data_IF_105645431984
#
_entry.id   IF_105645431984
#
_cell.length_a   1.000
_cell.length_b   1.000
_cell.length_c   1.000
_cell.angle_alpha   90.00
_cell.angle_beta   90.00
_cell.angle_gamma   90.00
#
_symmetry.space_group_name_H-M   'P 1'
#
loop_
_entity.id
_entity.type
_entity.pdbx_description
1 polymer ?
#
# COMPACT_ATOMS: atom_id res chain seq x y z
N UNK A 1 -45.13 48.98 48.06
CA UNK A 1 -43.73 49.38 48.44
C UNK A 1 -43.25 47.40 48.51
N UNK A 2 -42.61 47.48 47.56
CA UNK A 2 -41.41 46.68 47.02
C UNK A 2 -40.65 46.84 45.93
N UNK A 3 -39.73 48.14 45.67
CA UNK A 3 -38.07 47.59 45.96
C UNK A 3 -37.89 47.98 44.23
N UNK A 4 -37.46 48.70 43.50
CA UNK A 4 -36.91 49.34 42.57
C UNK A 4 -35.51 48.85 42.79
N UNK A 5 -34.45 47.88 41.85
CA UNK A 5 -33.02 47.99 41.49
C UNK A 5 -32.68 46.35 40.84
N UNK A 6 -33.00 46.59 39.39
CA UNK A 6 -32.91 45.59 38.34
C UNK A 6 -31.29 45.95 37.74
N UNK A 7 -29.88 45.19 38.31
CA UNK A 7 -28.73 45.62 37.75
C UNK A 7 -28.14 45.46 36.45
N UNK A 8 -29.23 45.14 35.74
CA UNK A 8 -29.15 44.47 34.11
C UNK A 8 -29.95 45.40 33.32
N UNK A 9 -29.29 46.82 33.35
CA UNK A 9 -29.62 48.34 32.07
C UNK A 9 -28.98 48.05 31.05
N UNK A 10 -28.82 47.62 29.63
CA UNK A 10 -28.08 47.36 28.70
C UNK A 10 -27.28 48.93 28.38
N UNK A 11 -26.41 49.28 28.81
CA UNK A 11 -25.89 50.34 28.45
C UNK A 11 -24.82 50.52 27.10
N UNK A 12 -24.64 49.26 26.31
CA UNK A 12 -23.72 49.03 25.07
C UNK A 12 -24.32 49.99 23.96
N UNK A 13 -25.75 50.18 24.18
CA UNK A 13 -26.65 50.19 22.85
C UNK A 13 -26.38 51.97 22.45
N UNK A 14 -26.25 52.61 23.54
CA UNK A 14 -26.59 53.84 23.59
C UNK A 14 -25.21 54.83 23.20
N UNK A 15 -23.60 53.97 23.65
CA UNK A 15 -22.89 54.19 23.47
C UNK A 15 -22.39 54.24 22.01
N UNK A 16 -22.34 53.43 21.08
CA UNK A 16 -22.67 53.39 19.54
C UNK A 16 -23.54 54.16 18.82
N UNK A 17 -24.67 54.95 18.95
CA UNK A 17 -25.21 55.80 18.80
C UNK A 17 -24.73 57.20 18.49
N UNK A 18 -23.54 57.35 20.10
CA UNK A 18 -23.22 58.87 20.06
C UNK A 18 -21.54 58.71 19.20
N UNK A 19 -21.39 57.75 19.21
CA UNK A 19 -19.79 57.43 18.25
C UNK A 19 -19.96 57.62 17.11
N UNK A 20 -21.38 57.51 15.54
CA UNK A 20 -21.76 57.69 14.78
C UNK A 20 -22.29 58.83 14.91
N UNK A 21 -22.96 59.62 15.71
CA UNK A 21 -23.34 61.24 15.55
C UNK A 21 -21.91 62.45 15.34
N UNK A 22 -20.85 61.19 16.10
CA UNK A 22 -19.39 62.57 16.20
C UNK A 22 -18.36 62.95 15.11
N UNK A 23 -18.90 62.78 13.75
CA UNK A 23 -17.99 62.23 12.72
C UNK A 23 -19.15 62.53 11.31
N UNK A 24 -19.82 63.61 11.31
CA UNK A 24 -20.65 64.15 10.45
C UNK A 24 -19.76 64.52 9.15
N UNK A 25 -18.90 64.74 8.93
CA UNK A 25 -17.78 65.11 7.87
C UNK A 25 -16.70 64.27 7.37
N UNK A 26 -16.57 62.95 7.96
CA UNK A 26 -15.99 62.00 6.90
C UNK A 26 -16.26 61.73 5.50
N UNK A 27 -15.37 61.71 4.33
CA UNK A 27 -15.80 61.80 2.96
C UNK A 27 -15.81 60.50 2.49
N UNK A 28 -17.31 60.73 1.91
CA UNK A 28 -17.61 58.84 1.57
C UNK A 28 -16.73 58.70 0.24
N UNK A 29 -16.14 57.87 -0.08
CA UNK A 29 -15.69 57.39 -1.48
C UNK A 29 -16.66 56.54 -2.28
N UNK A 30 -17.51 57.44 -2.88
CA UNK A 30 -18.36 57.00 -4.19
C UNK A 30 -17.74 55.49 -5.41
N UNK A 31 -18.14 54.40 -4.98
CA UNK A 31 -17.94 53.69 -6.09
C UNK A 31 -19.01 53.55 -7.35
N UNK A 32 -19.05 54.16 -8.37
CA UNK A 32 -20.04 53.80 -8.79
C UNK A 32 -20.36 52.53 -9.42
N UNK A 33 -21.84 51.79 -9.37
CA UNK A 33 -21.74 50.76 -9.53
C UNK A 33 -22.32 50.62 -10.93
N UNK A 34 -21.84 49.67 -11.93
CA UNK A 34 -22.11 48.93 -13.16
C UNK A 34 -23.00 47.74 -13.14
N UNK A 35 -24.05 48.20 -13.72
CA UNK A 35 -24.77 46.95 -13.61
C UNK A 35 -24.75 45.43 -14.36
N UNK A 36 -24.95 44.68 -13.08
CA UNK A 36 -25.21 43.77 -13.33
C UNK A 36 -26.41 42.99 -12.01
N UNK A 37 -27.29 42.84 -12.24
CA UNK A 37 -28.66 42.41 -11.35
C UNK A 37 -28.22 40.70 -11.55
N UNK A 38 -29.16 39.95 -10.10
CA UNK A 38 -28.81 38.76 -10.21
C UNK A 38 -30.24 38.16 -10.94
N UNK A 39 -30.78 37.61 -11.28
CA UNK A 39 -31.81 37.10 -12.06
C UNK A 39 -32.87 35.86 -11.27
N UNK A 40 -34.18 36.08 -10.60
CA UNK A 40 -34.57 34.61 -10.37
C UNK A 40 -35.52 33.80 -11.02
N UNK A 41 -34.71 33.04 -11.42
CA UNK A 41 -35.81 31.47 -11.31
C UNK A 41 -36.71 31.62 -12.38
N UNK A 42 -36.93 30.72 -13.52
CA UNK A 42 -37.73 30.29 -14.76
C UNK A 42 -36.96 28.72 -14.98
N UNK A 43 -37.62 27.90 -14.69
CA UNK A 43 -38.25 26.47 -15.46
C UNK A 43 -37.96 26.60 -16.46
N UNK A 44 -36.80 25.26 -17.17
CA UNK A 44 -36.90 24.56 -18.46
C UNK A 44 -36.27 23.43 -18.33
N UNK A 45 -37.10 22.36 -18.56
CA UNK A 45 -37.52 22.10 -19.12
C UNK A 45 -35.84 20.69 -19.88
N UNK A 46 -36.14 19.36 -19.31
CA UNK A 46 -35.04 18.25 -20.23
C UNK A 46 -34.01 17.89 -20.77
N UNK A 47 -33.23 17.28 -20.17
CA UNK A 47 -32.57 16.56 -21.14
C UNK A 47 -32.17 14.97 -20.38
N UNK A 48 -32.73 14.29 -20.48
CA UNK A 48 -31.93 12.57 -19.49
C UNK A 48 -30.87 11.89 -20.54
N UNK A 49 -29.79 11.85 -20.27
CA UNK A 49 -29.29 10.56 -20.84
C UNK A 49 -28.86 9.74 -19.74
N UNK A 50 -29.57 8.71 -19.94
CA UNK A 50 -29.52 7.53 -19.39
C UNK A 50 -27.86 6.83 -19.13
N UNK A 51 -27.22 6.75 -18.60
CA UNK A 51 -25.81 6.03 -17.91
C UNK A 51 -25.77 5.83 -16.61
N UNK A 52 -25.67 4.70 -16.55
CA UNK A 52 -24.89 3.64 -15.45
C UNK A 52 -23.47 4.38 -15.20
N UNK A 53 -23.35 5.14 -14.14
CA UNK A 53 -22.02 5.37 -13.88
C UNK A 53 -22.33 6.58 -12.36
N UNK A 54 -22.43 5.09 -11.44
CA UNK A 54 -22.42 5.56 -9.89
C UNK A 54 -20.92 5.32 -9.73
N UNK A 55 -19.99 7.03 -9.48
CA UNK A 55 -19.03 6.70 -8.78
C UNK A 55 -18.59 6.42 -7.82
N UNK A 56 -18.42 4.98 -7.11
CA UNK A 56 -18.60 4.84 -5.40
C UNK A 56 -17.95 6.17 -4.70
N UNK A 57 -17.21 6.47 -4.99
CA UNK A 57 -16.42 7.47 -4.30
C UNK A 57 -17.20 8.64 -4.10
N UNK A 58 -18.23 8.75 -4.39
CA UNK A 58 -19.03 10.24 -4.01
C UNK A 58 -19.85 10.10 -2.81
N UNK A 59 -20.17 9.08 -2.14
CA UNK A 59 -20.88 9.07 -0.81
C UNK A 59 -20.03 9.20 0.50
N UNK A 60 -18.82 9.31 0.48
CA UNK A 60 -17.82 9.40 1.47
C UNK A 60 -17.24 10.41 2.12
N UNK A 61 -16.99 12.00 0.67
CA UNK A 61 -17.65 13.25 1.25
C UNK A 61 -18.26 14.00 2.21
N UNK A 62 -20.03 12.85 2.27
CA UNK A 62 -21.25 13.48 3.01
C UNK A 62 -20.36 13.06 4.55
N UNK A 63 -20.02 12.37 4.87
CA UNK A 63 -19.45 11.65 6.22
C UNK A 63 -18.34 12.18 6.99
N UNK A 64 -17.53 12.87 6.30
CA UNK A 64 -16.21 13.58 6.80
C UNK A 64 -16.77 14.96 6.85
N UNK A 65 -17.45 15.89 6.30
CA UNK A 65 -17.72 17.14 6.21
C UNK A 65 -18.43 17.23 7.92
N UNK A 66 -19.18 16.30 8.13
CA UNK A 66 -19.65 16.48 9.69
C UNK A 66 -18.77 16.50 11.26
N UNK A 67 -17.33 16.01 10.56
CA UNK A 67 -16.83 15.47 12.17
C UNK A 67 -15.65 16.75 12.41
N UNK A 68 -15.79 17.51 13.26
CA UNK A 68 -15.32 18.63 13.77
C UNK A 68 -13.89 18.28 14.05
N UNK A 69 -13.10 19.25 14.18
CA UNK A 69 -11.31 18.87 13.93
C UNK A 69 -11.24 17.70 15.31
N UNK A 70 -11.02 16.97 14.72
CA UNK A 70 -10.43 15.80 14.99
C UNK A 70 -8.91 16.27 15.81
N UNK A 71 -9.05 15.92 17.50
CA UNK A 71 -7.77 15.90 18.17
C UNK A 71 -6.87 15.58 17.62
N UNK A 72 -5.50 15.61 17.29
CA UNK A 72 -4.16 14.26 16.71
C UNK A 72 -3.89 13.63 17.60
N UNK A 73 -4.50 11.88 17.60
CA UNK A 73 -4.10 10.86 18.60
C UNK A 73 -2.37 10.82 18.16
N UNK A 74 -2.47 10.42 19.66
CA UNK A 74 -0.66 9.74 19.13
C UNK A 74 -0.58 8.65 18.96
N UNK A 75 0.85 8.73 17.89
CA UNK A 75 1.04 7.71 17.15
C UNK A 75 0.89 6.46 17.91
N UNK A 76 1.25 6.28 19.30
CA UNK A 76 1.28 4.91 20.10
C UNK A 76 0.05 4.41 21.12
N UNK A 77 -1.34 5.41 20.35
CA UNK A 77 -2.79 4.98 21.06
C UNK A 77 -2.57 3.62 20.18
N UNK A 78 -4.37 2.64 20.62
CA UNK A 78 -4.60 1.35 20.04
C UNK A 78 -5.50 2.62 18.68
N UNK A 79 -6.22 3.40 19.54
CA UNK A 79 -7.07 4.40 18.23
C UNK A 79 -6.21 5.00 17.33
N UNK A 80 -5.18 5.32 16.78
CA UNK A 80 -4.43 5.58 15.71
C UNK A 80 -4.37 4.44 15.23
N UNK A 81 -4.05 3.27 15.34
CA UNK A 81 -3.86 1.87 14.96
C UNK A 81 -5.39 1.64 14.23
N UNK A 82 -6.19 1.60 14.98
CA UNK A 82 -7.80 1.18 14.67
C UNK A 82 -8.49 1.48 12.88
N UNK A 83 -7.91 3.46 13.10
CA UNK A 83 -7.89 3.64 12.05
C UNK A 83 -7.27 2.74 10.62
N UNK A 84 -6.16 2.59 10.61
CA UNK A 84 -5.65 1.42 9.18
C UNK A 84 -6.21 0.22 9.21
N UNK A 85 -7.43 0.00 10.21
CA UNK A 85 -7.96 -1.39 9.80
C UNK A 85 -9.74 -1.13 9.67
N UNK A 86 -10.02 -0.29 9.92
CA UNK A 86 -11.43 0.87 9.56
C UNK A 86 -11.29 1.05 7.93
N UNK A 87 -11.22 -0.62 6.93
CA UNK A 87 -11.58 -0.43 5.33
C UNK A 87 -12.81 -1.30 5.75
N UNK A 88 -13.58 -0.82 4.23
CA UNK A 88 -14.45 -1.77 3.33
C UNK A 88 -13.99 -2.64 3.02
N UNK A 89 -14.28 -3.93 2.32
CA UNK A 89 -13.84 -4.99 1.53
C UNK A 89 -13.86 -4.37 0.03
N UNK A 90 -14.53 -3.24 -0.20
CA UNK A 90 -14.02 -3.13 -1.43
C UNK A 90 -13.38 -2.61 -2.27
N UNK A 91 -12.56 -1.53 -1.08
CA UNK A 91 -11.39 -0.63 -1.09
C UNK A 91 -10.07 -1.84 -1.15
N UNK A 92 -10.57 -2.67 -0.35
CA UNK A 92 -9.04 -3.87 -0.59
C UNK A 92 -9.31 -4.50 -1.64
N UNK A 93 -10.37 -4.79 -2.40
CA UNK A 93 -10.51 -5.53 -3.30
C UNK A 93 -10.01 -4.72 -4.69
N UNK A 94 -10.04 -2.99 -4.66
CA UNK A 94 -9.72 -2.52 -5.80
C UNK A 94 -7.99 -2.44 -5.67
N UNK A 95 -7.56 -2.51 -4.35
CA UNK A 95 -6.12 -1.99 -4.45
C UNK A 95 -5.76 -3.55 -4.40
N UNK A 96 -6.25 -4.34 -4.97
CA UNK A 96 -5.19 -6.14 -5.23
C UNK A 96 -5.74 -5.37 -6.52
N UNK A 97 -6.41 -5.50 -7.02
CA UNK A 97 -6.64 -5.31 -8.48
C UNK A 97 -6.16 -4.27 -9.33
N UNK A 98 -5.92 -3.08 -8.40
CA UNK A 98 -4.62 -1.95 -8.79
C UNK A 98 -3.03 -2.55 -9.03
N UNK A 99 -2.96 -3.46 -7.76
CA UNK A 99 -1.54 -3.78 -7.63
C UNK A 99 -1.28 -4.86 -8.89
N UNK A 100 -2.14 -5.61 -9.01
CA UNK A 100 -2.30 -7.04 -9.72
C UNK A 100 -2.10 -6.40 -11.34
N UNK A 101 -2.73 -5.38 -11.85
CA UNK A 101 -2.64 -4.16 -13.30
C UNK A 101 -2.56 -3.36 -12.88
N UNK A 102 -1.19 -2.67 -13.32
CA UNK A 102 -0.35 -1.62 -13.57
C UNK A 102 -1.06 -1.05 -14.40
N UNK A 103 -1.83 0.10 -14.37
CA UNK A 103 -2.31 0.47 -15.80
C UNK A 103 -1.54 2.05 -15.69
N UNK A 104 -1.14 1.90 -17.01
CA UNK A 104 -0.12 3.05 -17.18
C UNK A 104 -0.90 4.87 -17.49
N UNK A 105 0.15 5.35 -16.28
CA UNK A 105 -0.40 6.57 -16.54
C UNK A 105 -1.50 6.77 -14.69
N UNK A 106 -1.42 5.75 -13.92
CA UNK A 106 -2.21 6.14 -12.50
C UNK A 106 -1.46 5.93 -11.39
N UNK A 107 -0.63 7.08 -10.73
CA UNK A 107 0.18 6.84 -9.58
C UNK A 107 -0.70 6.15 -8.41
N UNK A 108 -0.55 4.72 -8.26
CA UNK A 108 -0.94 3.84 -7.08
C UNK A 108 -1.37 4.82 -5.83
N UNK A 109 -0.16 5.42 -5.20
CA UNK A 109 -0.70 6.32 -4.00
C UNK A 109 -1.22 7.30 -4.34
N UNK A 110 -1.42 8.01 -5.36
CA UNK A 110 -2.11 8.86 -5.50
C UNK A 110 -4.10 8.51 -5.46
N UNK A 111 -3.76 7.62 -6.49
CA UNK A 111 -5.11 7.01 -6.71
C UNK A 111 -6.08 6.24 -5.75
N UNK A 112 -4.72 5.37 -4.61
CA UNK A 112 -5.70 4.87 -3.97
C UNK A 112 -5.32 4.75 -2.47
N UNK A 113 -4.56 5.30 -2.26
CA UNK A 113 -4.00 5.68 -0.76
C UNK A 113 -4.02 7.01 -0.25
N UNK A 114 -3.74 8.25 -1.34
CA UNK A 114 -3.95 9.55 -0.42
C UNK A 114 -5.37 9.95 0.63
N UNK A 115 -5.83 9.59 0.42
CA UNK A 115 -7.02 9.96 1.44
C UNK A 115 -6.96 8.37 2.47
N UNK A 116 -6.79 7.46 2.80
CA UNK A 116 -6.73 6.43 3.89
C UNK A 116 -6.12 5.29 3.47
N UNK A 117 -4.51 5.22 3.76
CA UNK A 117 -3.74 4.00 3.78
C UNK A 117 -4.32 3.16 4.96
N UNK A 118 -4.09 1.85 4.69
CA UNK A 118 -4.18 0.95 5.61
C UNK A 118 -3.53 -0.37 5.61
N UNK A 119 -3.69 -0.98 6.72
CA UNK A 119 -2.69 -2.16 6.88
C UNK A 119 -3.71 -3.51 7.01
N UNK A 120 -5.24 -3.06 6.92
CA UNK A 120 -5.67 -4.50 7.14
C UNK A 120 -5.28 -5.67 5.85
N UNK A 121 -5.52 -4.88 4.62
CA UNK A 121 -4.89 -5.50 3.17
C UNK A 121 -3.52 -6.66 3.60
N UNK A 122 -2.56 -5.44 3.57
CA UNK A 122 -1.10 -5.67 3.30
C UNK A 122 -0.68 -7.25 4.91
N UNK A 123 -1.24 -6.71 5.73
CA UNK A 123 -1.16 -8.12 7.16
C UNK A 123 -2.12 -9.03 6.34
N UNK A 124 -3.58 -9.68 5.70
CA UNK A 124 -3.87 -10.45 4.97
C UNK A 124 -3.20 -11.18 4.10
N UNK A 125 -2.86 -9.92 2.87
CA UNK A 125 -1.68 -10.65 2.07
C UNK A 125 -0.77 -11.65 2.33
N UNK A 126 0.01 -11.09 3.43
CA UNK A 126 1.41 -11.57 3.66
C UNK A 126 1.29 -13.16 4.26
N UNK A 127 0.00 -12.45 5.43
CA UNK A 127 -0.22 -14.12 5.58
C UNK A 127 -0.69 -15.50 5.35
N UNK A 128 -1.63 -14.53 3.88
CA UNK A 128 -2.10 -15.61 2.59
C UNK A 128 -1.05 -16.03 2.19
N UNK A 129 0.37 -15.41 1.91
CA UNK A 129 1.60 -15.40 1.16
C UNK A 129 1.79 -16.77 1.60
N UNK A 130 2.45 -16.64 3.10
CA UNK A 130 3.04 -17.19 3.87
C UNK A 130 2.60 -18.72 4.06
N UNK A 131 1.56 -18.88 4.18
CA UNK A 131 0.57 -20.33 3.98
C UNK A 131 0.93 -20.70 2.77
N UNK A 132 0.45 -20.17 1.56
CA UNK A 132 0.38 -20.00 0.23
C UNK A 132 1.89 -20.99 -0.01
N UNK A 133 2.71 -20.57 0.46
CA UNK A 133 4.53 -20.46 -0.18
C UNK A 133 4.44 -21.83 0.95
N UNK A 134 4.13 -22.10 1.93
CA UNK A 134 4.69 -23.33 2.47
C UNK A 134 3.88 -24.51 2.32
N UNK A 135 2.63 -24.11 2.21
CA UNK A 135 1.64 -25.68 1.52
C UNK A 135 2.36 -25.85 0.32
N UNK A 136 2.09 -24.84 -0.74
CA UNK A 136 2.69 -25.15 -2.04
C UNK A 136 4.07 -25.69 -1.99
N UNK A 137 5.12 -25.15 -1.60
CA UNK A 137 6.33 -26.03 -1.30
C UNK A 137 6.23 -27.23 -0.72
N UNK A 138 5.48 -27.66 0.15
CA UNK A 138 5.31 -28.92 0.89
C UNK A 138 4.54 -30.05 -0.28
N UNK A 139 3.33 -29.51 -1.12
CA UNK A 139 2.94 -30.38 -1.84
C UNK A 139 3.68 -30.57 -3.28
N UNK A 140 4.86 -29.25 -3.68
CA UNK A 140 5.39 -29.56 -4.75
C UNK A 140 6.54 -31.09 -4.49
N UNK A 141 6.73 -30.62 -3.47
CA UNK A 141 8.33 -31.80 -2.42
C UNK A 141 7.31 -33.08 -2.42
N UNK A 142 6.18 -33.22 -2.27
CA UNK A 142 5.20 -34.56 -2.48
C UNK A 142 5.34 -35.04 -3.62
N UNK A 143 4.78 -34.10 -4.73
CA UNK A 143 4.81 -34.46 -6.13
C UNK A 143 6.23 -35.24 -6.65
N UNK A 144 7.12 -34.04 -6.44
CA UNK A 144 8.43 -34.65 -7.20
C UNK A 144 9.16 -35.88 -6.60
N UNK A 145 8.58 -36.67 -5.60
CA UNK A 145 8.90 -37.58 -4.89
C UNK A 145 7.93 -39.01 -5.16
N UNK A 146 6.72 -38.47 -5.50
CA UNK A 146 5.88 -39.30 -6.46
C UNK A 146 6.29 -40.40 -6.18
N UNK A 147 5.82 -41.78 -5.99
CA UNK A 147 6.56 -43.22 -6.39
C UNK A 147 7.74 -43.04 -6.64
N UNK A 148 8.63 -42.80 -5.42
CA UNK A 148 10.20 -43.43 -5.18
C UNK A 148 9.80 -44.49 -4.53
N UNK A 149 10.15 -45.68 -4.60
CA UNK A 149 9.61 -46.57 -3.14
C UNK A 149 10.85 -46.35 -1.46
N UNK A 150 11.44 -45.41 -1.97
CA UNK A 150 12.43 -45.46 -0.51
C UNK A 150 12.35 -44.04 -0.08
N UNK A 151 11.24 -43.64 -0.72
CA UNK A 151 11.23 -42.00 0.09
C UNK A 151 9.92 -41.74 0.96
N UNK A 152 10.44 -41.37 2.49
CA UNK A 152 9.60 -41.17 3.52
C UNK A 152 8.74 -39.92 3.66
N UNK A 153 7.77 -39.71 3.08
CA UNK A 153 7.48 -38.09 3.28
C UNK A 153 7.13 -37.47 4.91
N UNK A 154 7.79 -36.40 4.91
CA UNK A 154 7.51 -35.95 6.79
C UNK A 154 7.35 -34.48 5.66
N UNK A 155 6.27 -33.84 6.43
CA UNK A 155 5.68 -32.42 6.10
C UNK A 155 6.62 -31.85 7.00
N UNK A 156 7.48 -30.48 6.36
CA UNK A 156 8.40 -29.60 6.88
C UNK A 156 7.67 -27.94 7.79
N UNK A 157 7.22 -28.36 8.86
CA UNK A 157 6.74 -27.21 9.45
C UNK A 157 7.53 -25.87 9.49
N UNK A 158 8.45 -25.94 9.72
CA UNK A 158 9.48 -25.19 9.61
C UNK A 158 9.51 -24.38 8.65
N UNK A 159 9.20 -24.37 7.38
CA UNK A 159 8.70 -23.73 6.01
C UNK A 159 8.09 -22.44 6.43
N UNK A 160 6.76 -23.07 7.33
CA UNK A 160 6.00 -21.92 8.06
C UNK A 160 6.73 -20.53 8.45
N UNK A 161 7.29 -20.90 9.31
CA UNK A 161 8.34 -19.98 9.98
C UNK A 161 9.11 -18.95 8.89
N UNK A 162 9.73 -19.95 8.39
CA UNK A 162 11.14 -19.35 7.52
C UNK A 162 10.64 -18.43 6.00
N UNK A 163 9.20 -18.57 5.67
CA UNK A 163 8.21 -18.18 4.96
C UNK A 163 7.78 -16.84 5.80
N UNK A 164 7.16 -17.12 6.97
CA UNK A 164 6.70 -15.87 7.70
C UNK A 164 8.18 -15.01 8.20
N UNK A 165 8.84 -15.29 8.62
CA UNK A 165 10.13 -14.22 8.53
C UNK A 165 10.20 -13.68 7.27
N UNK A 166 10.76 -14.71 6.12
CA UNK A 166 10.66 -13.72 4.66
C UNK A 166 9.79 -12.70 4.55
N UNK A 167 8.85 -12.87 4.40
CA UNK A 167 7.89 -12.06 3.84
C UNK A 167 7.49 -11.16 4.78
N UNK A 168 7.33 -11.15 5.70
CA UNK A 168 7.37 -9.87 6.97
C UNK A 168 8.62 -9.17 7.12
N UNK A 169 9.61 -9.51 6.88
CA UNK A 169 10.83 -8.91 6.65
C UNK A 169 11.19 -7.91 5.57
N UNK A 170 10.56 -8.55 5.03
CA UNK A 170 10.75 -8.03 3.50
C UNK A 170 9.45 -6.89 3.59
N UNK A 171 8.47 -7.05 4.21
CA UNK A 171 7.08 -6.26 4.36
C UNK A 171 7.32 -5.18 5.09
N UNK A 172 8.13 -5.13 5.85
CA UNK A 172 8.25 -4.48 7.29
C UNK A 172 9.88 -3.22 7.35
N UNK A 173 10.70 -3.83 6.75
CA UNK A 173 11.90 -3.62 7.02
C UNK A 173 12.88 -2.87 5.74
N UNK A 174 12.31 -3.16 4.67
CA UNK A 174 12.88 -2.88 3.05
C UNK A 174 11.93 -1.16 3.30
N UNK A 175 10.37 -1.23 3.23
CA UNK A 175 9.73 -0.11 3.90
C UNK A 175 10.16 1.22 4.64
N UNK A 176 10.79 0.48 5.78
CA UNK A 176 11.18 1.43 6.97
C UNK A 176 12.48 1.82 6.10
N UNK A 177 13.42 1.20 5.46
CA UNK A 177 15.01 1.72 4.93
C UNK A 177 14.53 2.53 4.10
N UNK A 178 13.37 2.57 3.38
CA UNK A 178 13.16 3.23 2.17
C UNK A 178 12.92 4.45 2.87
N UNK A 179 11.75 4.30 3.71
CA UNK A 179 11.51 5.61 4.97
C UNK A 179 12.49 6.33 5.40
N UNK A 180 13.42 5.76 5.90
CA UNK A 180 14.39 6.29 6.53
C UNK A 180 15.62 6.91 5.92
N UNK A 181 15.61 6.89 4.98
CA UNK A 181 16.62 7.19 3.12
C UNK A 181 15.88 8.25 3.06
N UNK A 182 14.53 8.42 2.48
CA UNK A 182 13.84 9.37 2.13
C UNK A 182 13.89 10.38 3.14
N UNK A 183 13.87 10.19 4.67
CA UNK A 183 13.95 10.96 5.54
C UNK A 183 14.91 11.89 5.92
N UNK A 184 16.15 10.96 5.97
CA UNK A 184 17.39 11.39 5.94
C UNK A 184 18.11 12.70 4.95
N UNK A 185 17.31 12.15 3.41
CA UNK A 185 17.87 13.07 2.10
C UNK A 185 17.29 14.30 2.50
N UNK A 186 16.06 14.34 3.57
CA UNK A 186 15.58 15.83 3.74
C UNK A 186 15.96 17.58 4.14
N UNK A 187 16.60 17.60 2.39
CA UNK A 187 16.54 19.27 2.01
C UNK A 187 15.87 19.68 0.90
N UNK A 188 14.62 19.91 0.94
CA UNK A 188 14.05 20.88 0.49
C UNK A 188 12.45 20.60 -0.50
N UNK A 189 12.21 19.05 -0.37
CA UNK A 189 11.35 18.20 -1.30
C UNK A 189 10.36 17.43 -0.45
N UNK A 190 10.09 17.94 0.59
CA UNK A 190 8.86 17.78 1.17
C UNK A 190 7.77 18.56 1.45
N UNK A 191 7.48 19.92 1.14
CA UNK A 191 6.46 20.61 0.91
C UNK A 191 4.96 19.57 -0.10
N UNK A 192 5.24 18.88 -1.44
CA UNK A 192 4.63 18.20 -2.19
C UNK A 192 4.07 17.04 -2.09
N UNK A 193 4.96 16.10 -1.78
CA UNK A 193 4.37 14.53 -1.57
C UNK A 193 4.97 13.74 0.12
N UNK A 194 4.47 14.13 1.63
CA UNK A 194 4.99 13.36 2.23
C UNK A 194 4.30 12.17 2.62
N UNK A 195 5.18 11.29 2.03
CA UNK A 195 4.42 9.66 2.05
C UNK A 195 4.81 9.26 3.25
N UNK A 196 3.81 9.08 4.15
CA UNK A 196 3.50 8.60 5.37
C UNK A 196 4.81 6.86 5.54
N UNK A 197 4.90 6.87 6.45
CA UNK A 197 6.05 5.13 6.60
C UNK A 197 4.70 4.30 6.31
N UNK A 198 3.10 4.39 6.99
CA UNK A 198 2.27 3.70 6.47
C UNK A 198 1.80 3.05 5.13
N UNK A 199 1.61 4.70 4.12
CA UNK A 199 1.51 4.14 2.87
C UNK A 199 2.90 3.30 2.15
N UNK A 200 3.82 3.34 2.16
CA UNK A 200 5.34 2.74 1.78
C UNK A 200 4.61 1.53 2.81
N UNK A 201 4.49 1.02 3.50
CA UNK A 201 4.04 -0.34 3.79
C UNK A 201 3.19 -1.06 3.11
N UNK A 202 2.29 0.17 3.27
CA UNK A 202 0.90 -0.42 2.38
C UNK A 202 1.03 -0.98 1.19
N UNK A 203 1.84 0.11 0.37
CA UNK A 203 2.28 -0.17 -1.08
C UNK A 203 2.69 -1.28 -1.13
N UNK A 204 3.82 -1.92 -0.54
CA UNK A 204 5.02 -3.02 -0.39
C UNK A 204 4.26 -4.29 -0.18
N UNK A 205 2.93 -4.28 0.89
CA UNK A 205 1.98 -5.30 1.22
C UNK A 205 1.00 -5.71 0.21
N UNK A 206 0.25 -4.43 -0.69
CA UNK A 206 0.10 -4.99 -2.03
C UNK A 206 0.43 -5.32 -3.41
N UNK A 207 1.65 -5.20 -3.50
CA UNK A 207 2.50 -5.38 -4.46
C UNK A 207 2.81 -7.12 -4.06
N UNK A 208 2.77 -7.61 -2.95
CA UNK A 208 3.21 -8.85 -2.71
C UNK A 208 1.81 -9.76 -3.16
N UNK A 209 0.69 -9.26 -3.17
CA UNK A 209 -0.60 -10.06 -3.93
C UNK A 209 -0.12 -10.94 -4.98
N UNK A 210 0.74 -10.44 -6.21
CA UNK A 210 0.85 -11.16 -7.58
C UNK A 210 1.58 -12.08 -7.04
N UNK A 211 2.04 -12.17 -5.66
CA UNK A 211 3.00 -13.94 -5.89
C UNK A 211 2.26 -15.28 -5.17
N UNK A 212 0.93 -14.53 -4.69
CA UNK A 212 -0.09 -15.48 -4.44
C UNK A 212 -0.61 -16.63 -5.23
N UNK A 213 -0.73 -15.83 -6.53
CA UNK A 213 -1.27 -16.89 -8.19
C UNK A 213 -0.32 -17.72 -8.16
N UNK A 214 1.60 -16.62 -8.23
CA UNK A 214 2.71 -17.64 -8.51
C UNK A 214 2.78 -18.51 -7.83
N UNK A 215 3.04 -18.31 -6.34
CA UNK A 215 3.31 -19.99 -5.46
C UNK A 215 2.67 -21.00 -5.98
N UNK A 216 1.18 -20.58 -5.96
CA UNK A 216 0.54 -21.63 -6.25
C UNK A 216 0.59 -22.58 -8.00
N UNK A 217 1.04 -21.79 -8.43
CA UNK A 217 1.55 -21.82 -10.07
C UNK A 217 2.13 -22.86 -10.13
N UNK A 218 3.58 -22.64 -9.09
CA UNK A 218 5.16 -23.38 -8.66
C UNK A 218 4.75 -24.43 -8.02
N UNK A 219 3.32 -25.12 -8.05
CA UNK A 219 3.40 -26.54 -7.08
C UNK A 219 3.85 -27.54 -8.32
N UNK A 220 3.56 -26.95 -9.48
CA UNK A 220 3.85 -28.08 -10.66
C UNK A 220 5.13 -28.00 -10.87
N UNK A 221 5.66 -29.49 -11.19
CA UNK A 221 6.80 -29.51 -11.02
C UNK A 221 7.80 -29.52 -12.52
N UNK A 222 7.09 -27.65 -13.51
CA UNK A 222 7.69 -27.64 -14.22
C UNK A 222 8.90 -26.60 -14.80
N UNK A 223 9.64 -26.93 -14.71
CA UNK A 223 11.05 -25.48 -14.64
C UNK A 223 10.42 -24.30 -15.56
N UNK A 224 10.48 -24.52 -16.56
CA UNK A 224 9.99 -23.19 -17.59
C UNK A 224 9.27 -22.52 -16.71
N UNK A 225 8.06 -23.61 -16.51
CA UNK A 225 6.56 -22.60 -15.74
C UNK A 225 7.26 -21.71 -14.94
N UNK A 226 7.72 -22.12 -14.08
CA UNK A 226 8.53 -21.91 -12.66
C UNK A 226 9.12 -20.45 -12.77
N UNK A 227 10.29 -20.13 -14.05
CA UNK A 227 10.95 -19.03 -14.17
C UNK A 227 9.92 -17.96 -14.86
N UNK A 228 9.03 -18.32 -15.96
CA UNK A 228 8.26 -17.78 -16.78
C UNK A 228 7.53 -16.87 -15.70
N UNK A 229 6.68 -17.48 -14.88
CA UNK A 229 6.11 -16.88 -13.56
C UNK A 229 6.53 -15.84 -12.54
N UNK A 230 8.26 -16.45 -12.16
CA UNK A 230 8.72 -15.61 -11.73
C UNK A 230 8.76 -14.03 -12.54
N UNK A 231 9.46 -14.43 -13.89
CA UNK A 231 9.46 -12.78 -14.30
C UNK A 231 8.47 -12.38 -14.42
N UNK A 232 7.25 -12.69 -15.05
CA UNK A 232 6.02 -12.15 -15.16
C UNK A 232 5.49 -11.50 -13.62
N UNK A 233 6.02 -12.21 -12.78
CA UNK A 233 5.53 -11.78 -11.17
C UNK A 233 6.54 -10.32 -10.96
N UNK A 234 7.52 -10.82 -11.14
CA UNK A 234 8.78 -9.56 -10.64
C UNK A 234 8.65 -8.31 -11.70
N UNK A 235 7.72 -8.44 -12.83
CA UNK A 235 7.45 -7.52 -13.50
C UNK A 235 6.20 -6.41 -13.42
N UNK A 236 5.58 -7.37 -12.87
CA UNK A 236 3.93 -6.88 -12.17
C UNK A 236 4.46 -6.27 -10.93
N UNK A 237 4.96 -6.63 -9.84
CA UNK A 237 5.05 -6.37 -8.79
C UNK A 237 6.14 -5.15 -8.89
N UNK A 238 7.48 -5.54 -9.53
CA UNK A 238 8.64 -4.08 -9.50
C UNK A 238 7.94 -2.57 -10.02
N UNK A 239 6.81 -3.42 -11.06
CA UNK A 239 6.19 -2.18 -12.07
C UNK A 239 5.86 -1.25 -11.30
N UNK A 240 4.74 -1.77 -9.93
CA UNK A 240 3.57 -1.14 -8.99
C UNK A 240 4.97 -0.32 -8.39
N UNK A 241 5.67 -1.12 -7.69
CA UNK A 241 6.61 -0.07 -7.10
C UNK A 241 7.33 1.11 -7.90
N UNK A 242 7.64 0.73 -8.60
CA UNK A 242 9.00 1.44 -9.53
C UNK A 242 7.87 3.15 -10.18
N UNK A 243 6.76 2.42 -10.43
CA UNK A 243 5.39 3.71 -10.77
C UNK A 243 5.32 4.56 -9.87
N UNK A 244 5.02 3.78 -8.54
CA UNK A 244 4.60 4.57 -7.20
C UNK A 244 5.74 5.74 -6.37
N UNK A 245 7.14 4.84 -6.46
CA UNK A 245 8.09 5.58 -5.80
C UNK A 245 8.96 6.74 -6.95
N UNK A 246 8.66 6.72 -8.32
CA UNK A 246 8.80 7.38 -9.39
C UNK A 246 8.59 8.87 -9.10
N UNK A 247 7.86 9.53 -8.63
CA UNK A 247 7.53 10.82 -8.44
C UNK A 247 8.60 11.19 -7.12
N UNK A 248 8.92 10.27 -6.52
CA UNK A 248 9.54 10.85 -5.16
C UNK A 248 10.78 11.19 -5.33
N UNK A 249 11.32 10.72 -6.54
CA UNK A 249 12.92 10.14 -6.90
C UNK A 249 13.21 11.20 -7.75
N UNK A 250 12.40 11.50 -8.62
CA UNK A 250 12.58 11.70 -10.28
C UNK A 250 13.13 13.38 -10.69
N UNK A 251 13.45 13.81 -9.36
CA UNK A 251 13.68 15.92 -9.31
C UNK A 251 15.08 14.80 -8.67
N UNK A 252 15.48 13.91 -8.16
CA UNK A 252 17.03 13.88 -7.29
C UNK A 252 18.06 14.17 -8.59
N UNK A 253 19.45 13.91 -8.17
CA UNK A 253 20.28 13.61 -8.87
C UNK A 253 20.49 12.08 -9.35
N UNK A 254 20.57 11.50 -10.89
CA UNK A 254 20.43 10.71 -12.04
C UNK A 254 21.02 9.16 -10.30
N UNK A 255 22.50 9.24 -10.22
CA UNK A 255 23.04 8.30 -9.37
C UNK A 255 21.78 7.98 -8.09
N UNK A 256 20.78 8.86 -7.64
CA UNK A 256 20.18 8.56 -6.28
C UNK A 256 19.08 8.09 -7.20
N UNK A 257 18.31 8.30 -7.99
CA UNK A 257 17.32 7.85 -8.60
C UNK A 257 17.40 5.97 -8.88
N UNK A 258 18.76 6.00 -9.62
CA UNK A 258 19.14 4.42 -10.02
C UNK A 258 19.83 3.70 -8.96
N UNK A 259 20.25 4.56 -7.67
CA UNK A 259 20.24 3.59 -6.48
C UNK A 259 19.01 3.07 -5.93
N UNK A 260 18.09 4.12 -5.67
CA UNK A 260 16.98 3.29 -5.12
C UNK A 260 16.05 2.47 -5.92
N UNK A 261 16.16 2.68 -7.12
CA UNK A 261 15.37 2.12 -8.07
C UNK A 261 15.98 0.56 -8.39
N UNK A 262 17.22 0.72 -8.02
CA UNK A 262 17.89 -0.47 -8.32
C UNK A 262 17.87 -1.20 -6.98
N UNK A 263 18.18 -0.83 -6.04
CA UNK A 263 17.80 -1.87 -4.50
C UNK A 263 16.04 -1.98 -4.42
N UNK A 264 15.21 -1.10 -5.11
CA UNK A 264 14.00 -1.88 -5.01
C UNK A 264 13.86 -3.29 -5.98
N UNK A 265 14.51 -2.84 -7.61
CA UNK A 265 14.04 -3.77 -7.89
C UNK A 265 15.24 -5.28 -7.39
N UNK A 266 16.28 -5.63 -7.23
CA UNK A 266 17.21 -6.46 -6.33
C UNK A 266 16.58 -6.81 -5.25
N UNK A 267 16.29 -6.85 -4.49
CA UNK A 267 14.90 -6.99 -3.18
C UNK A 267 13.95 -7.62 -3.86
N UNK A 268 13.52 -7.42 -4.49
CA UNK A 268 12.28 -7.74 -5.26
C UNK A 268 13.00 -9.10 -5.94
N UNK A 269 14.07 -8.89 -6.78
CA UNK A 269 14.22 -10.48 -7.33
C UNK A 269 14.84 -11.57 -6.17
N UNK A 270 15.57 -10.71 -5.39
CA UNK A 270 16.14 -11.42 -4.07
C UNK A 270 14.74 -12.45 -3.26
N UNK A 271 13.65 -11.39 -2.79
CA UNK A 271 12.84 -12.45 -2.65
C UNK A 271 11.93 -13.65 -3.37
N UNK A 272 11.82 -12.78 -5.02
CA UNK A 272 11.12 -14.17 -5.75
C UNK A 272 12.12 -15.35 -5.97
N UNK A 273 13.62 -15.00 -6.02
CA UNK A 273 14.37 -16.20 -6.38
C UNK A 273 14.55 -17.13 -5.02
N UNK A 274 14.56 -15.58 -3.98
CA UNK A 274 15.03 -16.73 -2.64
C UNK A 274 13.72 -17.74 -2.43
N UNK A 275 12.24 -17.50 -3.04
CA UNK A 275 11.39 -18.20 -2.33
C UNK A 275 11.63 -19.55 -3.06
N UNK A 276 11.68 -19.45 -4.44
CA UNK A 276 11.76 -20.41 -5.33
C UNK A 276 12.90 -21.45 -5.07
N UNK A 277 14.14 -20.49 -4.95
CA UNK A 277 15.62 -21.87 -4.60
C UNK A 277 14.76 -22.45 -3.38
N UNK A 278 14.39 -21.79 -2.09
CA UNK A 278 14.64 -22.20 -0.60
C UNK A 278 13.07 -23.50 -0.70
N UNK A 279 11.94 -23.19 -1.55
CA UNK A 279 11.04 -23.46 -0.73
C UNK A 279 10.49 -24.52 -2.02
N UNK A 280 10.87 -24.76 -3.28
CA UNK A 280 10.51 -25.13 -4.65
C UNK A 280 11.87 -25.83 -5.80
N UNK A 281 13.21 -25.75 -5.05
CA UNK A 281 14.28 -26.18 -5.87
C UNK A 281 14.67 -27.10 -4.93
N UNK A 282 15.39 -28.45 -4.83
CA UNK A 282 16.25 -29.38 -4.47
C UNK A 282 17.08 -29.55 -5.02
N UNK A 283 18.28 -29.20 -4.38
CA UNK A 283 20.00 -29.92 -4.89
C UNK A 283 19.62 -31.71 -5.64
N UNK A 284 19.38 -32.14 -6.58
CA UNK A 284 19.47 -33.21 -6.92
C UNK A 284 20.92 -33.60 -5.83
N UNK A 285 21.24 -34.74 -4.95
CA UNK A 285 21.93 -35.36 -4.29
C UNK A 285 22.61 -35.76 -5.42
N UNK A 286 23.88 -35.16 -6.49
CA UNK A 286 24.67 -36.26 -7.18
C UNK A 286 25.28 -37.04 -5.88
N UNK A 287 24.74 -38.26 -5.80
CA UNK A 287 25.46 -39.58 -5.44
C UNK A 287 26.93 -39.54 -5.89
N UNK A 288 27.78 -39.54 -4.91
CA UNK A 288 29.23 -39.90 -5.04
C UNK A 288 29.38 -41.41 -5.80
N UNK A 289 29.66 -41.01 -7.35
CA UNK A 289 29.84 -41.93 -8.24
C UNK A 289 30.83 -43.55 -7.84
N UNK A 290 29.45 -44.47 -7.71
CA UNK A 290 30.29 -45.74 -7.25
C UNK A 290 31.36 -45.95 -6.81
N UNK A 291 31.54 -46.53 -5.51
CA UNK A 291 32.80 -47.24 -5.18
C UNK A 291 32.86 -48.55 -5.86
N UNK A 292 33.73 -48.55 -7.09
CA UNK A 292 34.01 -49.65 -7.65
C UNK A 292 34.31 -50.92 -6.97
N UNK A 293 33.53 -51.87 -6.73
CA UNK A 293 34.32 -52.92 -6.06
C UNK A 293 35.26 -53.35 -6.84
N UNK A 294 36.51 -53.41 -6.03
CA UNK A 294 37.99 -54.40 -6.15
C UNK A 294 37.53 -55.50 -5.60
N UNK A 295 36.31 -56.28 -5.85
CA UNK A 295 36.88 -57.92 -5.35
C UNK A 295 37.90 -58.73 -5.81
N UNK A 296 39.20 -58.66 -5.22
CA UNK A 296 39.88 -59.62 -4.93
C UNK A 296 39.87 -61.16 -4.88
N UNK A 297 39.85 -61.65 -5.53
CA UNK A 297 39.31 -63.30 -5.84
C UNK A 297 40.67 -63.57 -4.91
N UNK A 298 40.76 -64.76 -3.93
CA UNK A 298 41.73 -65.68 -3.73
C UNK A 298 42.80 -66.15 -4.84
N UNK A 299 43.75 -66.21 -4.92
CA UNK A 299 44.50 -67.09 -5.79
C UNK A 299 45.44 -68.08 -4.38
N UNK A 300 44.41 -69.41 -5.17
CA UNK A 300 45.58 -70.62 -4.54
C UNK A 300 46.63 -70.61 -5.81
N UNK A 301 47.65 -70.97 -4.65
CA UNK A 301 48.85 -71.88 -5.21
C UNK A 301 49.53 -71.73 -3.98
#
# INVERSE_FOLDING_TARGET
MASANDPFQFQEFEEAGHLLEANRDATTISIEEDDIKPDKQRKAAGFTPDGDDEDPLASDDKTELLSGPKKSVPFWTFEYYQRFFDIETHHVKERIIGSVLPWPGKNFIHVHLRRNPDLYGPFWICTTLVFAIAISGNISNFLVHLGKPNYKYTPEFRKVTIAATAIFSYAWFVPLALWGFLLWRNNKIMNLVSYSFMEIVCVYGYSLAIYIPAVVLWIIPFEWLRWCSIVVALFLSGSVLVMTFWPAVRDDHPKVIIAVLSAIAVLNILLAVGCKAYFFSKPEAVLPAAATEVTKAPSST
#
